data_IF_643278347605
#
_entry.id   IF_643278347605
#
_cell.length_a   1.000
_cell.length_b   1.000
_cell.length_c   1.000
_cell.angle_alpha   90.00
_cell.angle_beta   90.00
_cell.angle_gamma   90.00
#
_symmetry.space_group_name_H-M   'P 1'
#
loop_
_entity.id
_entity.type
_entity.pdbx_description
1 polymer ?
#
# COMPACT_ATOMS: atom_id res chain seq x y z
N UNK A 1 -19.68 -85.37 15.90
CA UNK A 1 -18.40 -84.86 15.81
C UNK A 1 -19.34 -83.88 14.41
N UNK A 2 -18.78 -82.13 15.03
CA UNK A 2 -19.06 -81.18 14.49
C UNK A 2 -18.63 -80.86 13.01
N UNK A 3 -19.46 -80.17 12.18
CA UNK A 3 -19.56 -79.85 10.67
C UNK A 3 -18.88 -78.11 11.21
N UNK A 4 -17.38 -77.90 10.54
CA UNK A 4 -17.08 -76.07 10.40
C UNK A 4 -16.76 -75.97 9.06
N UNK A 5 -17.42 -75.71 8.17
CA UNK A 5 -17.58 -74.01 7.50
C UNK A 5 -16.11 -73.65 6.96
N UNK A 6 -16.31 -73.29 5.53
CA UNK A 6 -15.28 -72.77 4.79
C UNK A 6 -14.88 -71.28 5.24
N UNK A 7 -13.69 -71.27 5.40
CA UNK A 7 -12.56 -69.94 5.79
C UNK A 7 -12.23 -69.23 4.50
N UNK A 8 -12.19 -68.80 3.22
CA UNK A 8 -12.18 -68.44 2.36
C UNK A 8 -11.21 -66.73 2.56
N UNK A 9 -10.23 -66.75 2.50
CA UNK A 9 -9.41 -65.88 3.21
C UNK A 9 -9.26 -64.89 2.09
N UNK A 10 -10.04 -63.91 1.60
CA UNK A 10 -10.42 -62.79 1.10
C UNK A 10 -9.19 -62.20 1.28
N UNK A 11 -7.77 -61.80 0.18
CA UNK A 11 -7.11 -60.99 0.58
C UNK A 11 -7.51 -59.57 0.15
N UNK A 12 -7.67 -58.96 0.94
CA UNK A 12 -7.93 -57.51 1.77
C UNK A 12 -6.93 -56.41 0.68
N UNK A 13 -7.59 -55.92 -0.45
CA UNK A 13 -6.63 -55.10 -1.01
C UNK A 13 -6.27 -54.29 0.06
N UNK A 14 -5.31 -53.89 0.64
CA UNK A 14 -4.46 -52.67 1.26
C UNK A 14 -4.24 -51.45 -0.21
N UNK A 15 -5.77 -51.09 -0.49
CA UNK A 15 -4.83 -50.10 -1.30
C UNK A 15 -5.15 -48.87 -0.07
N UNK A 16 -3.70 -48.73 0.47
CA UNK A 16 -3.58 -47.45 1.28
C UNK A 16 -2.96 -46.20 0.57
N UNK A 17 -4.27 -45.29 0.20
CA UNK A 17 -4.15 -43.90 -0.67
C UNK A 17 -2.77 -43.43 -0.34
N UNK A 18 -2.25 -43.32 -0.69
CA UNK A 18 -0.70 -42.47 -0.49
C UNK A 18 -1.72 -41.14 -0.39
N UNK A 19 -1.33 -40.64 0.68
CA UNK A 19 -1.74 -39.01 1.07
C UNK A 19 -0.09 -38.41 0.78
N UNK A 20 -0.62 -38.28 -0.57
CA UNK A 20 0.06 -37.07 -0.88
C UNK A 20 -0.14 -35.98 -0.23
N UNK A 21 1.03 -34.98 -0.11
CA UNK A 21 1.31 -33.66 0.15
C UNK A 21 1.00 -33.12 -1.63
N UNK A 22 -0.65 -32.85 -1.63
CA UNK A 22 -0.90 -32.53 -2.88
C UNK A 22 -2.14 -31.75 -3.44
N UNK A 23 -2.83 -31.71 -2.64
CA UNK A 23 -3.99 -30.31 -2.68
C UNK A 23 -4.06 -29.48 -1.62
N UNK A 24 -3.80 -29.61 -0.40
CA UNK A 24 -3.93 -28.70 0.89
C UNK A 24 -2.85 -27.59 0.55
N UNK A 25 -1.36 -28.62 0.33
CA UNK A 25 -0.10 -27.42 0.10
C UNK A 25 -0.22 -26.68 -1.60
N UNK A 26 -1.15 -27.28 -2.62
CA UNK A 26 -1.27 -26.42 -3.42
C UNK A 26 -2.22 -25.17 -3.27
N UNK A 27 -3.40 -25.67 -2.20
CA UNK A 27 -4.27 -24.46 -1.72
C UNK A 27 -3.21 -23.23 -0.90
N UNK A 28 -2.84 -23.90 -0.22
CA UNK A 28 -1.84 -22.99 0.32
C UNK A 28 -1.02 -22.19 -0.33
N UNK A 29 -0.16 -22.39 -1.36
CA UNK A 29 0.01 -21.94 -2.12
C UNK A 29 -0.44 -20.84 -3.05
N UNK A 30 -1.28 -21.19 -3.12
CA UNK A 30 -2.30 -20.46 -4.42
C UNK A 30 -3.01 -19.41 -3.56
N UNK A 31 -3.20 -19.43 -2.04
CA UNK A 31 -3.80 -18.60 -1.18
C UNK A 31 -2.27 -17.63 -1.11
N UNK A 32 -1.46 -17.59 -0.80
CA UNK A 32 -0.50 -16.99 -0.54
C UNK A 32 -0.03 -16.24 -1.64
N UNK A 33 0.00 -17.13 -3.14
CA UNK A 33 0.04 -16.17 -3.99
C UNK A 33 -0.78 -14.61 -4.30
N UNK A 34 -1.83 -15.46 -3.83
CA UNK A 34 -2.71 -14.33 -3.89
C UNK A 34 -3.11 -13.31 -2.98
N UNK A 35 -2.86 -13.23 -2.07
CA UNK A 35 -2.07 -12.43 -1.00
C UNK A 35 -1.16 -11.58 -1.36
N UNK A 36 -0.06 -12.19 -1.62
CA UNK A 36 1.20 -11.12 -2.20
C UNK A 36 0.51 -10.32 -3.57
N UNK A 37 -0.01 -10.82 -4.24
CA UNK A 37 -0.46 -10.10 -5.69
C UNK A 37 -1.56 -9.30 -5.03
N UNK A 38 -2.58 -9.18 -4.07
CA UNK A 38 -3.55 -8.66 -3.30
C UNK A 38 -2.54 -7.10 -2.52
N UNK A 39 -1.86 -7.69 -1.82
CA UNK A 39 -1.19 -6.99 -1.08
C UNK A 39 -0.34 -5.94 -2.15
N UNK A 40 0.70 -6.52 -3.13
CA UNK A 40 1.38 -5.43 -4.06
C UNK A 40 0.10 -4.48 -4.64
N UNK A 41 -0.93 -4.49 -5.18
CA UNK A 41 -1.91 -4.51 -5.52
C UNK A 41 -2.78 -3.17 -4.82
N UNK A 42 -2.58 -3.33 -3.24
CA UNK A 42 -2.89 -2.07 -2.25
C UNK A 42 -2.07 -1.53 -1.95
N UNK A 43 -0.74 -1.65 -2.43
CA UNK A 43 0.03 -1.05 -2.01
C UNK A 43 0.14 0.35 -3.24
N UNK A 44 0.34 -0.12 -4.44
CA UNK A 44 0.43 0.53 -5.97
C UNK A 44 -0.90 1.58 -5.67
N UNK A 45 -2.25 0.95 -5.46
CA UNK A 45 -3.09 2.07 -5.02
C UNK A 45 -2.96 2.89 -3.82
N UNK A 46 -2.61 2.77 -2.94
CA UNK A 46 -2.18 3.48 -1.73
C UNK A 46 -1.45 4.53 -2.04
N UNK A 47 0.08 3.81 -2.90
CA UNK A 47 0.96 5.07 -3.52
C UNK A 47 0.61 5.68 -4.55
N UNK A 48 -0.65 5.55 -5.26
CA UNK A 48 -1.12 6.35 -6.11
C UNK A 48 -2.10 7.45 -6.02
N UNK A 49 -3.04 7.59 -5.05
CA UNK A 49 -3.52 7.25 -4.13
C UNK A 49 -2.54 8.90 -3.36
N UNK A 50 -1.89 8.76 -2.67
CA UNK A 50 -0.65 9.36 -2.42
C UNK A 50 0.07 10.54 -2.89
N UNK A 51 0.44 10.16 -3.96
CA UNK A 51 1.23 10.81 -5.19
C UNK A 51 0.28 11.66 -5.65
N UNK A 52 -0.98 11.58 -5.24
CA UNK A 52 -1.97 12.63 -5.88
C UNK A 52 -1.23 13.35 -6.91
N UNK A 53 -2.43 13.19 -8.11
CA UNK A 53 -2.05 13.16 -9.42
C UNK A 53 -2.81 14.91 -9.45
N UNK A 54 -3.15 15.72 -8.69
CA UNK A 54 -3.37 17.18 -8.37
C UNK A 54 -2.55 17.70 -9.26
N UNK A 55 -2.37 18.53 -10.19
CA UNK A 55 -1.98 20.06 -10.77
C UNK A 55 -1.83 20.72 -9.17
N UNK A 56 -0.57 20.73 -9.01
CA UNK A 56 -0.50 21.90 -7.67
C UNK A 56 0.32 23.27 -8.31
N UNK A 57 -0.38 23.40 -9.02
CA UNK A 57 -0.03 24.83 -9.82
C UNK A 57 -0.62 25.88 -9.34
N UNK A 58 -1.45 25.91 -8.49
CA UNK A 58 -2.18 26.75 -7.99
C UNK A 58 -0.86 27.03 -6.65
N UNK A 59 -0.98 26.37 -6.17
CA UNK A 59 0.23 26.57 -4.64
C UNK A 59 1.62 27.27 -5.52
N UNK A 60 2.02 26.81 -6.31
CA UNK A 60 2.84 27.31 -7.01
C UNK A 60 3.04 28.96 -7.27
N UNK A 61 2.17 29.23 -7.83
CA UNK A 61 1.29 30.78 -8.48
C UNK A 61 1.41 31.47 -6.64
N UNK A 62 0.33 30.91 -6.10
CA UNK A 62 0.20 32.08 -4.71
C UNK A 62 2.09 31.82 -4.05
N UNK A 63 2.61 30.85 -4.21
CA UNK A 63 4.18 30.92 -3.42
C UNK A 63 4.88 32.18 -4.26
N UNK A 64 4.58 31.82 -5.47
CA UNK A 64 5.12 33.13 -6.21
C UNK A 64 4.78 34.90 -5.63
N UNK A 65 3.52 34.91 -6.11
CA UNK A 65 2.58 35.92 -5.54
C UNK A 65 3.13 36.70 -4.12
N UNK A 66 3.38 35.65 -3.15
CA UNK A 66 4.15 35.96 -1.74
C UNK A 66 5.07 37.12 -2.02
N UNK A 67 6.24 36.87 -3.19
CA UNK A 67 7.52 37.47 -3.06
C UNK A 67 8.93 37.49 -2.22
N UNK A 68 8.62 35.88 -2.39
CA UNK A 68 9.86 35.38 -1.23
C UNK A 68 11.31 35.18 -2.40
N UNK A 69 12.15 35.02 -2.16
CA UNK A 69 13.03 34.91 -2.97
C UNK A 69 13.58 33.86 -3.73
N UNK A 70 13.72 33.61 -5.55
CA UNK A 70 13.68 32.00 -6.13
C UNK A 70 14.20 31.21 -5.35
N UNK A 71 15.52 31.06 -4.54
CA UNK A 71 15.57 30.07 -3.35
C UNK A 71 15.02 29.79 -2.59
N UNK A 72 14.21 30.83 -1.74
CA UNK A 72 12.97 30.10 -0.34
C UNK A 72 11.72 29.94 -1.31
N UNK A 73 11.50 30.19 -2.59
CA UNK A 73 10.26 29.48 -3.64
C UNK A 73 10.78 28.51 -3.37
N UNK A 74 11.98 27.78 -4.24
CA UNK A 74 12.00 26.06 -3.97
C UNK A 74 12.13 25.55 -3.03
N UNK A 75 12.67 26.07 -1.47
CA UNK A 75 12.54 25.88 -0.56
C UNK A 75 11.19 25.29 -0.20
N UNK A 76 10.30 26.55 0.18
CA UNK A 76 8.92 26.49 0.36
C UNK A 76 8.25 25.32 -0.36
N UNK A 77 8.52 25.49 -1.73
CA UNK A 77 7.70 24.72 -2.33
C UNK A 77 8.08 22.95 -2.81
N UNK A 78 9.33 22.73 -2.11
CA UNK A 78 9.87 21.76 -2.17
C UNK A 78 9.37 20.96 -0.39
N UNK A 79 9.24 22.09 0.64
CA UNK A 79 8.52 21.19 1.89
C UNK A 79 6.94 21.24 1.67
N UNK A 80 5.91 22.08 1.00
CA UNK A 80 4.87 21.78 0.83
C UNK A 80 4.23 20.65 0.37
N UNK A 81 5.20 20.08 -0.75
CA UNK A 81 5.11 19.25 -1.85
C UNK A 81 5.35 17.77 -1.40
N UNK A 82 5.89 17.90 -0.56
CA UNK A 82 6.69 16.49 0.41
C UNK A 82 5.40 15.69 0.72
N UNK A 83 4.31 16.39 1.51
CA UNK A 83 3.60 15.59 2.25
C UNK A 83 2.38 15.93 2.02
N UNK A 84 1.23 15.12 1.27
CA UNK A 84 -0.30 15.52 1.11
C UNK A 84 -0.98 16.71 1.71
N UNK A 85 -0.44 16.07 3.43
CA UNK A 85 -1.07 16.69 4.71
C UNK A 85 -0.64 18.16 4.75
N UNK A 86 0.65 19.11 4.19
CA UNK A 86 1.30 20.37 4.05
C UNK A 86 0.65 20.70 2.69
N UNK A 87 -0.22 20.34 1.46
CA UNK A 87 -0.81 20.62 0.90
C UNK A 87 -1.91 21.08 1.15
N UNK A 88 -3.19 19.94 1.88
CA UNK A 88 -3.99 20.22 2.16
C UNK A 88 -4.52 21.53 3.52
N UNK A 89 -3.40 21.46 3.99
CA UNK A 89 -3.19 22.60 5.09
C UNK A 89 -3.23 24.08 4.42
N UNK A 90 -2.34 24.03 3.48
CA UNK A 90 -1.74 25.62 3.00
C UNK A 90 -2.75 25.59 2.15
N UNK A 91 -3.35 24.68 1.23
CA UNK A 91 -5.25 25.23 0.29
C UNK A 91 -6.28 25.90 1.53
N UNK A 92 -6.27 25.52 2.80
CA UNK A 92 -7.24 25.94 3.48
C UNK A 92 -7.05 26.83 4.57
N UNK A 93 -5.75 27.61 4.42
CA UNK A 93 -5.26 28.71 4.79
C UNK A 93 -5.78 30.10 4.45
N UNK A 94 -6.10 31.06 5.55
CA UNK A 94 -6.70 32.65 4.56
C UNK A 94 -5.37 33.08 4.30
N UNK A 95 -5.50 33.69 2.95
CA UNK A 95 -4.10 34.49 2.12
C UNK A 95 -3.29 34.55 3.47
N UNK A 96 -3.94 36.20 4.12
CA UNK A 96 -3.15 36.43 5.26
C UNK A 96 -1.97 35.72 6.05
N UNK A 97 -2.43 34.49 6.51
CA UNK A 97 -1.74 33.50 7.02
C UNK A 97 -1.01 32.34 6.16
N UNK A 98 -1.12 32.17 5.15
CA UNK A 98 -0.14 31.30 4.24
C UNK A 98 1.17 31.89 4.32
N UNK A 99 1.35 33.24 4.14
CA UNK A 99 2.94 33.63 3.95
C UNK A 99 3.59 33.24 5.28
N UNK A 100 2.89 33.49 6.25
CA UNK A 100 3.36 33.29 7.96
C UNK A 100 3.78 31.77 8.12
N UNK A 101 3.12 31.01 7.37
CA UNK A 101 2.74 29.65 7.23
C UNK A 101 4.74 29.66 6.32
N UNK A 102 4.31 29.93 5.27
CA UNK A 102 5.30 29.98 4.39
C UNK A 102 7.19 30.54 5.27
N UNK A 103 7.26 31.22 5.64
CA UNK A 103 7.63 32.20 6.78
C UNK A 103 8.82 30.91 7.79
N UNK A 104 7.53 30.42 8.52
CA UNK A 104 7.64 29.46 9.48
C UNK A 104 8.31 28.25 9.16
N UNK A 105 8.04 27.81 7.72
CA UNK A 105 8.34 26.69 7.04
C UNK A 105 9.71 26.49 6.73
N UNK A 106 10.05 27.68 6.18
CA UNK A 106 11.21 27.84 5.66
C UNK A 106 12.48 28.36 7.01
N UNK A 107 11.92 28.76 8.36
CA UNK A 107 12.89 28.74 9.02
C UNK A 107 13.20 27.37 9.57
N UNK A 108 12.31 26.66 10.18
CA UNK A 108 12.24 24.77 10.43
C UNK A 108 13.25 24.66 9.73
N UNK A 109 13.42 24.78 8.06
CA UNK A 109 13.85 23.93 6.98
C UNK A 109 15.37 24.49 6.75
N UNK A 110 15.85 25.64 6.98
CA UNK A 110 16.91 26.79 6.74
C UNK A 110 18.16 25.79 6.65
#
# INVERSE_FOLDING_TARGET
MSINKEGSQSVASQNKRKRGSSDEDRIVTALEKLFEVSAKRMQMVTVAFLKGNEDQSDIAKEVKEMGFSAMDQIKALKVILDKPQTISLFKSLDDGIKKAFVEQLLIENA
#
